data_IF_634123083810
#
_entry.id   IF_634123083810
#
_cell.length_a   1.000
_cell.length_b   1.000
_cell.length_c   1.000
_cell.angle_alpha   90.00
_cell.angle_beta   90.00
_cell.angle_gamma   90.00
#
_symmetry.space_group_name_H-M   'P 1'
#
loop_
_entity.id
_entity.type
_entity.pdbx_description
1 polymer ?
#
# COMPACT_ATOMS: atom_id res chain seq x y z
N UNK A 1 -52.92 -33.02 2.92
CA UNK A 1 -52.61 -32.43 1.93
C UNK A 1 -52.18 -30.79 2.14
N UNK A 2 -53.56 -29.80 2.25
CA UNK A 2 -52.85 -28.76 2.93
C UNK A 2 -52.42 -27.68 3.60
N UNK A 3 -52.14 -29.24 4.84
CA UNK A 3 -51.28 -28.56 5.89
C UNK A 3 -49.76 -28.66 5.48
N UNK A 4 -49.49 -29.67 4.78
CA UNK A 4 -47.97 -30.34 4.13
C UNK A 4 -47.35 -29.40 3.23
N UNK A 5 -48.47 -29.00 2.48
CA UNK A 5 -48.14 -28.05 1.20
C UNK A 5 -48.01 -26.87 1.84
N UNK A 6 -48.28 -26.39 2.76
CA UNK A 6 -48.10 -25.18 3.74
C UNK A 6 -46.23 -24.94 4.23
N UNK A 7 -46.35 -26.06 5.03
CA UNK A 7 -45.16 -26.45 5.84
C UNK A 7 -44.40 -26.42 4.82
N UNK A 8 -44.50 -27.16 3.42
CA UNK A 8 -43.10 -26.95 2.55
C UNK A 8 -42.65 -25.94 2.04
N UNK A 9 -44.08 -24.93 2.20
CA UNK A 9 -43.79 -23.39 1.04
C UNK A 9 -43.18 -22.60 2.48
N UNK A 10 -43.50 -22.57 3.67
CA UNK A 10 -42.60 -22.11 4.73
C UNK A 10 -41.20 -22.11 4.70
N UNK A 11 -40.61 -23.43 4.51
CA UNK A 11 -39.31 -24.17 4.62
C UNK A 11 -38.53 -23.36 3.32
N UNK A 12 -39.43 -23.22 1.91
CA UNK A 12 -38.72 -22.55 0.85
C UNK A 12 -38.46 -21.26 0.92
N UNK A 13 -39.40 -19.99 1.85
CA UNK A 13 -39.47 -18.59 2.48
C UNK A 13 -38.17 -18.66 3.11
N UNK A 14 -37.96 -19.51 4.20
CA UNK A 14 -37.37 -19.56 4.88
C UNK A 14 -35.56 -19.89 4.88
N UNK A 15 -35.45 -20.64 3.83
CA UNK A 15 -34.39 -21.09 3.36
C UNK A 15 -33.40 -19.92 2.05
N UNK A 16 -34.44 -18.73 1.89
CA UNK A 16 -33.58 -17.58 1.17
C UNK A 16 -33.21 -16.26 1.97
N UNK A 17 -32.77 -16.96 3.08
CA UNK A 17 -32.08 -15.28 3.74
C UNK A 17 -30.53 -15.70 4.47
N UNK A 18 -30.19 -16.74 3.87
CA UNK A 18 -28.29 -16.64 4.16
C UNK A 18 -28.05 -16.02 2.86
N UNK A 19 -28.13 -14.82 3.62
CA UNK A 19 -27.17 -13.91 2.46
C UNK A 19 -25.17 -14.06 3.13
N UNK A 20 -24.66 -14.63 2.92
CA UNK A 20 -23.49 -14.85 2.67
C UNK A 20 -23.11 -13.30 3.15
N UNK A 21 -22.77 -13.06 3.79
CA UNK A 21 -21.87 -11.58 4.66
C UNK A 21 -20.48 -12.20 4.23
N UNK A 22 -20.35 -11.05 2.81
CA UNK A 22 -19.45 -11.52 2.12
C UNK A 22 -17.62 -10.41 3.24
N UNK A 23 -17.17 -11.11 3.64
CA UNK A 23 -16.65 -11.00 4.32
C UNK A 23 -15.54 -10.01 3.70
N UNK A 24 -14.85 -8.67 3.76
CA UNK A 24 -14.38 -7.98 2.87
C UNK A 24 -13.24 -7.58 3.37
N UNK A 25 -11.86 -7.96 3.15
CA UNK A 25 -10.78 -7.85 3.81
C UNK A 25 -10.43 -6.32 3.10
N UNK A 26 -10.14 -5.40 4.39
CA UNK A 26 -9.48 -3.95 4.01
C UNK A 26 -8.21 -3.74 4.08
N UNK A 27 -7.93 -3.36 3.41
CA UNK A 27 -6.43 -2.87 2.79
C UNK A 27 -5.71 -1.65 3.94
N UNK A 28 -4.48 -2.03 4.12
CA UNK A 28 -3.78 -0.96 5.15
C UNK A 28 -4.31 0.40 5.53
N UNK A 29 -4.54 1.34 3.82
CA UNK A 29 -5.06 2.20 3.79
C UNK A 29 -6.39 2.43 3.76
N UNK A 30 -7.42 1.78 4.04
CA UNK A 30 -8.62 1.44 4.43
C UNK A 30 -8.71 1.52 5.59
N UNK A 31 -8.07 0.99 6.44
CA UNK A 31 -7.82 0.71 8.02
C UNK A 31 -7.18 1.78 8.21
N UNK A 32 -6.48 2.56 7.46
CA UNK A 32 -6.26 3.84 8.42
C UNK A 32 -6.77 4.84 8.10
N UNK A 33 -7.74 5.16 7.11
CA UNK A 33 -8.93 6.16 7.49
C UNK A 33 -10.27 6.02 8.20
N UNK A 34 -10.33 4.62 8.07
CA UNK A 34 -11.31 4.37 9.47
C UNK A 34 -10.85 5.00 11.02
N UNK A 35 -9.45 4.99 11.05
CA UNK A 35 -8.68 5.32 12.48
C UNK A 35 -8.64 6.67 12.05
N UNK A 36 -9.16 7.15 11.08
CA UNK A 36 -8.87 9.16 10.65
C UNK A 36 -7.30 9.34 11.11
N UNK A 37 -6.36 8.02 10.67
CA UNK A 37 -4.85 8.76 10.31
C UNK A 37 -4.35 8.46 11.83
N UNK A 38 -4.98 7.95 12.77
CA UNK A 38 -4.69 8.71 14.46
C UNK A 38 -2.73 8.35 14.21
N UNK A 39 -2.28 7.37 14.10
CA UNK A 39 -0.77 6.95 13.97
C UNK A 39 0.53 8.02 13.28
N UNK A 40 -0.25 8.74 12.22
CA UNK A 40 0.04 9.63 11.91
C UNK A 40 -0.09 11.27 12.26
N UNK A 41 -0.99 11.14 13.22
CA UNK A 41 -1.05 12.74 13.37
C UNK A 41 0.02 13.45 14.08
N UNK A 42 0.03 15.07 13.93
CA UNK A 42 1.51 15.54 14.14
C UNK A 42 2.53 15.17 13.72
N UNK A 43 2.54 14.16 13.02
CA UNK A 43 4.14 13.66 12.08
C UNK A 43 4.46 14.40 10.63
N UNK A 44 5.20 14.73 10.36
CA UNK A 44 5.49 14.99 9.25
C UNK A 44 5.94 13.47 8.65
N UNK A 45 5.34 12.71 7.12
CA UNK A 45 5.40 11.96 6.80
C UNK A 45 5.59 12.03 5.15
N UNK A 46 6.64 11.14 5.06
CA UNK A 46 7.29 10.30 3.47
C UNK A 46 6.64 9.34 3.50
N UNK A 47 5.72 9.14 2.00
CA UNK A 47 5.22 8.00 1.03
C UNK A 47 5.94 7.35 -0.06
N UNK A 48 5.59 6.18 0.57
CA UNK A 48 6.71 5.35 -0.24
C UNK A 48 5.56 4.76 -1.35
N UNK A 49 5.64 4.76 -2.61
CA UNK A 49 4.19 4.11 -3.14
C UNK A 49 4.23 3.90 -4.80
N UNK A 50 3.74 3.54 -5.61
CA UNK A 50 3.30 2.96 -6.73
C UNK A 50 2.17 3.24 -7.53
N UNK A 51 1.13 3.05 -8.70
CA UNK A 51 0.13 3.12 -9.10
C UNK A 51 -1.08 2.21 -7.97
N UNK A 52 -0.15 1.06 -7.53
CA UNK A 52 -0.89 -0.01 -7.13
C UNK A 52 -1.29 0.27 -5.44
N UNK A 53 -0.95 1.82 -5.14
CA UNK A 53 -1.37 1.95 -3.78
C UNK A 53 -2.61 3.27 -4.03
N UNK A 54 -3.84 2.32 -4.20
CA UNK A 54 -4.76 2.78 -3.83
C UNK A 54 -6.19 1.84 -3.02
N UNK A 55 -6.95 2.78 -2.95
CA UNK A 55 -8.06 1.86 -2.28
C UNK A 55 -9.14 1.24 -2.72
N UNK A 56 -10.29 0.77 -2.37
CA UNK A 56 -11.23 0.00 -3.26
C UNK A 56 -12.20 1.09 -4.23
N UNK A 57 -12.13 2.10 -4.14
CA UNK A 57 -12.67 3.20 -4.77
C UNK A 57 -11.72 3.24 -5.98
N UNK A 58 -10.46 2.98 -5.99
CA UNK A 58 -9.09 3.39 -6.70
C UNK A 58 -8.44 4.56 -6.84
N UNK A 59 -8.99 4.98 -5.45
CA UNK A 59 -8.59 6.29 -5.01
C UNK A 59 -6.78 5.96 -4.61
N UNK A 60 -6.03 6.54 -4.97
CA UNK A 60 -4.71 7.08 -4.46
C UNK A 60 -4.14 7.57 -3.35
N UNK A 61 -3.47 6.62 -2.51
CA UNK A 61 -3.10 6.66 -1.42
C UNK A 61 -2.77 7.99 -1.43
N UNK A 62 -1.93 8.89 -2.59
CA UNK A 62 -1.23 9.66 -2.60
C UNK A 62 -2.44 11.36 -2.29
N UNK A 63 -3.39 11.01 -3.03
CA UNK A 63 -4.41 12.05 -3.19
C UNK A 63 -4.71 11.74 -1.60
N UNK A 64 -5.10 10.49 -0.90
CA UNK A 64 -6.17 10.11 0.54
C UNK A 64 -5.37 10.74 1.79
N UNK A 65 -3.78 10.88 1.59
CA UNK A 65 -3.15 11.35 2.77
C UNK A 65 -2.99 13.07 2.24
N UNK A 66 -2.90 13.36 1.23
CA UNK A 66 -2.67 14.95 1.11
C UNK A 66 -3.65 15.47 1.39
N UNK A 67 -5.21 14.81 1.27
CA UNK A 67 -6.58 15.59 1.33
C UNK A 67 -7.05 15.31 2.98
N UNK A 68 -5.92 14.94 3.45
CA UNK A 68 -6.67 14.60 4.89
C UNK A 68 -5.61 15.42 5.57
N UNK A 69 -7.25 16.35 6.62
CA UNK A 69 -7.05 17.45 7.27
C UNK A 69 -5.56 17.24 8.63
N UNK A 70 -6.09 16.27 8.56
CA UNK A 70 -4.88 16.00 10.26
C UNK A 70 -3.51 14.80 9.51
N UNK A 71 -3.53 14.63 8.67
CA UNK A 71 -2.54 14.10 7.90
C UNK A 71 -1.27 15.40 6.95
N UNK A 72 0.07 15.45 7.78
CA UNK A 72 1.29 16.06 6.82
C UNK A 72 2.09 15.47 6.19
N UNK A 73 1.63 15.21 5.17
CA UNK A 73 2.25 14.16 3.54
C UNK A 73 3.03 15.57 3.05
N UNK A 74 4.63 15.27 3.40
CA UNK A 74 5.66 16.21 2.81
C UNK A 74 6.69 16.31 1.59
N UNK A 75 6.50 14.78 1.32
CA UNK A 75 7.19 13.79 0.32
C UNK A 75 6.57 12.69 0.10
N UNK A 76 7.22 12.34 -1.41
CA UNK A 76 7.03 11.23 -2.05
C UNK A 76 7.57 10.20 -2.05
N UNK A 77 8.44 9.07 -2.17
CA UNK A 77 9.11 7.74 -3.03
C UNK A 77 8.84 6.92 -3.61
N UNK A 78 9.10 7.19 -5.01
CA UNK A 78 8.76 6.43 -5.72
C UNK A 78 9.75 5.27 -6.27
N UNK A 79 9.31 3.63 -6.28
CA UNK A 79 10.68 2.91 -6.58
C UNK A 79 10.11 2.89 -8.32
N UNK A 80 10.84 1.80 -9.18
CA UNK A 80 10.68 1.69 -10.26
C UNK A 80 8.93 2.34 -10.88
N UNK A 81 9.25 2.59 -12.03
CA UNK A 81 7.88 3.61 -12.60
C UNK A 81 7.57 4.67 -12.08
N UNK A 82 7.82 5.41 -10.66
CA UNK A 82 7.49 6.05 -10.67
C UNK A 82 6.38 5.97 -9.13
N UNK A 83 5.62 7.26 -8.75
CA UNK A 83 4.90 7.40 -7.93
C UNK A 83 3.37 7.14 -8.31
N UNK A 84 2.90 7.53 -10.11
CA UNK A 84 2.00 7.34 -10.20
C UNK A 84 2.14 6.69 -12.05
N UNK A 85 3.67 6.15 -11.73
CA UNK A 85 3.34 5.41 -13.15
C UNK A 85 3.42 6.13 -14.58
N UNK A 86 4.14 7.38 -14.29
CA UNK A 86 4.63 8.16 -15.52
C UNK A 86 5.60 8.08 -16.13
N UNK A 87 6.59 7.23 -15.51
CA UNK A 87 7.89 6.79 -15.34
C UNK A 87 8.04 5.80 -16.62
N UNK A 88 9.12 5.32 -17.89
CA UNK A 88 9.25 3.97 -18.56
C UNK A 88 10.54 3.49 -17.50
N UNK A 89 9.72 2.13 -17.69
CA UNK A 89 11.03 0.64 -16.85
C UNK A 89 12.36 1.28 -17.55
N UNK A 90 13.66 1.49 -16.82
CA UNK A 90 14.92 1.80 -17.05
C UNK A 90 15.30 3.45 -16.73
N UNK A 91 14.16 4.15 -17.33
CA UNK A 91 14.01 5.37 -17.27
C UNK A 91 14.63 5.87 -15.53
N UNK A 92 15.81 7.30 -15.92
CA UNK A 92 15.97 8.16 -14.52
C UNK A 92 14.75 8.44 -13.99
N UNK A 93 14.29 8.55 -12.97
CA UNK A 93 13.59 9.24 -11.81
C UNK A 93 14.55 10.35 -11.66
N UNK A 94 14.37 11.64 -12.43
CA UNK A 94 14.91 12.85 -11.44
C UNK A 94 14.06 13.16 -10.34
N UNK A 95 14.44 14.04 -9.49
CA UNK A 95 13.77 14.54 -8.47
C UNK A 95 12.87 15.69 -9.21
N UNK A 96 11.91 15.22 -8.98
CA UNK A 96 10.74 15.92 -9.67
C UNK A 96 9.70 16.61 -8.78
N UNK A 97 8.84 17.37 -8.84
CA UNK A 97 7.03 17.76 -8.08
C UNK A 97 6.02 16.68 -8.81
N UNK A 98 5.57 16.18 -7.82
CA UNK A 98 4.65 15.71 -8.42
C UNK A 98 3.15 16.83 -8.56
N UNK A 99 2.50 16.72 -10.16
CA UNK A 99 2.31 17.76 -10.92
C UNK A 99 0.74 18.04 -9.95
N UNK A 100 0.03 17.04 -9.11
CA UNK A 100 -1.17 17.34 -8.57
C UNK A 100 -0.77 17.91 -6.96
N UNK A 101 -0.02 17.55 -6.31
CA UNK A 101 0.16 18.02 -5.06
C UNK A 101 1.24 18.83 -4.91
N UNK A 102 2.09 18.88 -5.52
CA UNK A 102 3.31 19.91 -5.87
C UNK A 102 4.31 19.38 -4.81
N UNK A 103 4.14 17.97 -4.27
CA UNK A 103 4.88 17.50 -3.33
C UNK A 103 6.49 17.19 -3.86
N UNK A 104 7.48 17.08 -3.34
CA UNK A 104 8.70 16.78 -3.49
C UNK A 104 8.80 14.96 -4.23
N UNK A 105 9.00 14.66 -4.84
CA UNK A 105 9.46 13.22 -5.31
C UNK A 105 10.75 12.62 -5.66
N UNK A 106 10.87 11.78 -4.68
CA UNK A 106 12.29 11.14 -4.39
C UNK A 106 12.50 10.05 -5.11
N UNK A 107 13.40 9.59 -5.90
CA UNK A 107 13.64 8.23 -6.83
C UNK A 107 14.41 7.44 -6.12
N UNK A 108 13.53 6.30 -5.42
CA UNK A 108 14.24 4.99 -5.15
C UNK A 108 14.62 4.09 -5.61
N UNK A 109 15.28 4.26 -7.49
CA UNK A 109 15.17 3.24 -8.42
C UNK A 109 16.30 4.13 -9.40
N UNK A 110 17.32 3.15 -9.62
CA UNK A 110 18.46 3.42 -10.33
C UNK A 110 19.76 3.76 -9.43
N UNK A 111 20.29 4.85 -9.43
CA UNK A 111 21.66 4.70 -8.74
C UNK A 111 21.23 4.95 -7.45
N UNK A 112 20.56 5.63 -7.09
CA UNK A 112 19.77 5.36 -5.37
C UNK A 112 18.45 4.67 -5.50
N UNK A 113 18.73 3.27 -4.68
CA UNK A 113 17.87 2.43 -4.32
C UNK A 113 17.60 2.61 -2.51
N UNK A 114 18.31 3.32 -1.94
CA UNK A 114 18.31 3.39 -0.40
C UNK A 114 17.72 5.22 0.16
N UNK A 115 17.04 5.46 0.33
CA UNK A 115 16.62 7.11 0.81
C UNK A 115 17.82 7.11 1.59
N UNK A 116 18.25 8.26 1.21
CA UNK A 116 19.54 9.26 1.88
C UNK A 116 19.19 9.87 2.86
N UNK A 117 20.11 10.69 3.91
CA UNK A 117 20.14 11.43 5.39
C UNK A 117 19.00 12.41 4.92
N UNK A 118 19.77 13.09 3.37
CA UNK A 118 19.43 14.59 3.03
C UNK A 118 17.41 14.28 2.71
N UNK A 119 17.25 13.26 2.31
CA UNK A 119 15.68 12.97 2.19
C UNK A 119 15.02 12.71 2.57
N UNK A 120 15.89 12.38 4.31
CA UNK A 120 15.02 12.03 5.46
C UNK A 120 14.97 12.96 6.56
N UNK A 121 15.55 14.03 6.06
CA UNK A 121 15.98 15.06 6.95
C UNK A 121 14.39 15.91 7.53
N UNK A 122 13.32 15.64 6.97
CA UNK A 122 12.21 16.04 7.29
C UNK A 122 11.20 15.06 7.51
N UNK A 123 11.52 14.69 7.60
CA UNK A 123 10.53 13.41 7.78
C UNK A 123 10.46 12.82 9.19
N UNK A 124 9.30 12.33 9.42
CA UNK A 124 9.33 11.92 10.96
C UNK A 124 8.54 9.89 11.05
N UNK A 125 8.07 10.10 9.84
CA UNK A 125 7.41 8.47 9.48
C UNK A 125 7.65 8.17 8.28
N UNK A 126 8.23 7.24 8.00
CA UNK A 126 7.79 6.57 6.34
C UNK A 126 6.82 5.77 6.11
N UNK A 127 5.75 5.71 5.40
CA UNK A 127 4.86 5.18 5.42
C UNK A 127 4.86 4.37 3.90
N UNK A 128 4.33 2.92 3.93
CA UNK A 128 4.73 2.39 2.36
C UNK A 128 3.61 1.45 2.42
N UNK A 129 2.66 1.78 0.78
CA UNK A 129 2.14 1.56 0.38
C UNK A 129 2.02 0.76 -1.25
N UNK A 130 2.56 -0.53 -1.34
CA UNK A 130 2.54 -0.80 -2.24
C UNK A 130 1.77 -2.41 -2.75
N UNK A 131 1.09 -3.09 -3.35
CA UNK A 131 0.76 -3.90 -3.88
C UNK A 131 1.72 -4.89 -4.09
N UNK A 132 2.33 -5.92 -3.12
CA UNK A 132 3.46 -7.11 -3.84
C UNK A 132 2.51 -8.19 -3.79
N UNK A 133 2.97 -8.99 -5.47
CA UNK A 133 2.10 -10.04 -5.85
C UNK A 133 2.66 -11.33 -5.34
N UNK A 134 3.49 -11.65 -4.37
CA UNK A 134 4.27 -12.87 -3.91
C UNK A 134 5.37 -13.58 -4.83
N UNK A 135 6.03 -12.42 -6.07
CA UNK A 135 6.61 -13.28 -7.08
C UNK A 135 8.63 -12.34 -6.01
N UNK A 136 9.17 -13.29 -6.01
CA UNK A 136 10.52 -12.72 -5.39
C UNK A 136 11.08 -12.37 -7.40
N UNK A 137 11.04 -12.04 -8.60
CA UNK A 137 10.81 -11.43 -9.75
C UNK A 137 10.63 -9.73 -9.24
N UNK A 138 9.25 -9.58 -8.63
CA UNK A 138 9.14 -7.80 -7.94
C UNK A 138 10.06 -7.58 -7.25
N UNK A 139 10.34 -6.41 -7.59
CA UNK A 139 11.86 -5.74 -6.76
C UNK A 139 11.26 -4.62 -5.41
N UNK A 140 9.74 -4.83 -5.65
CA UNK A 140 9.07 -3.86 -4.55
C UNK A 140 9.66 -4.31 -2.88
N UNK A 141 9.68 -5.82 -2.73
CA UNK A 141 9.92 -6.55 -0.89
C UNK A 141 11.24 -5.91 -0.84
N UNK A 142 12.17 -5.72 -2.24
CA UNK A 142 13.76 -5.09 -1.26
C UNK A 142 13.91 -3.51 -2.14
N UNK A 143 12.82 -2.71 -2.10
CA UNK A 143 12.45 -1.56 -2.19
C UNK A 143 12.11 -1.17 -0.71
N UNK A 144 10.95 -2.13 -0.05
CA UNK A 144 10.57 -1.81 1.63
C UNK A 144 11.54 -2.35 2.55
N UNK A 145 12.65 -3.44 1.98
CA UNK A 145 13.77 -4.15 2.75
C UNK A 145 14.50 -2.48 3.08
N UNK A 146 15.15 -1.98 1.85
CA UNK A 146 15.99 -1.28 2.11
C UNK A 146 15.40 0.67 3.01
N UNK A 147 14.26 0.62 2.77
CA UNK A 147 13.81 1.75 3.34
C UNK A 147 13.93 1.61 4.69
N UNK A 148 13.32 0.39 5.28
CA UNK A 148 13.28 0.00 6.67
C UNK A 148 14.81 0.02 7.32
N UNK A 149 16.12 -0.08 6.43
CA UNK A 149 16.97 0.33 6.99
C UNK A 149 17.40 1.54 6.98
N UNK A 150 16.85 2.13 5.82
CA UNK A 150 17.20 3.76 6.29
C UNK A 150 16.42 4.63 6.68
N UNK A 151 15.20 4.05 7.15
CA UNK A 151 14.94 4.42 8.73
C UNK A 151 15.11 4.39 9.95
N UNK A 152 15.45 3.17 10.07
CA UNK A 152 16.22 2.60 10.92
C UNK A 152 17.49 3.50 11.37
N UNK A 153 18.20 3.37 10.53
CA UNK A 153 19.73 4.05 10.31
C UNK A 153 19.72 5.70 10.52
N UNK A 154 18.13 6.55 10.38
CA UNK A 154 17.84 7.65 10.44
C UNK A 154 17.33 7.98 11.69
N UNK A 155 16.49 7.00 12.59
CA UNK A 155 15.71 7.51 13.93
C UNK A 155 14.59 7.37 13.30
N UNK A 156 14.17 7.24 12.30
CA UNK A 156 12.55 7.15 11.89
C UNK A 156 11.50 6.13 11.61
N UNK A 157 10.65 6.44 12.22
CA UNK A 157 9.69 5.36 11.98
C UNK A 157 8.84 5.04 10.56
N UNK A 158 8.57 3.56 10.51
CA UNK A 158 8.51 2.77 9.29
C UNK A 158 6.88 2.12 9.86
N UNK A 159 6.22 2.78 9.11
CA UNK A 159 4.72 1.81 8.92
C UNK A 159 4.27 1.36 7.35
N UNK A 160 3.93 0.02 7.85
CA UNK A 160 3.30 -0.80 6.41
C UNK A 160 2.22 -0.78 6.67
N UNK A 161 1.63 -0.33 5.10
CA UNK A 161 -0.33 -0.31 4.59
C UNK A 161 -0.40 -1.59 3.80
N UNK A 162 -0.56 -2.97 4.92
CA UNK A 162 -0.77 -3.88 4.69
C UNK A 162 -1.79 -4.26 3.19
N UNK A 163 -1.16 -5.00 2.20
CA UNK A 163 -2.27 -5.64 1.28
C UNK A 163 -2.35 -7.40 1.29
N UNK A 164 -3.15 -7.75 1.05
CA UNK A 164 -3.51 -9.27 0.36
C UNK A 164 -3.02 -9.96 -0.53
N UNK A 165 -2.05 -10.91 -0.16
CA UNK A 165 -1.30 -11.27 -1.38
C UNK A 165 -1.80 -12.01 -2.56
N UNK A 166 -2.08 -11.60 -3.65
CA UNK A 166 -2.85 -12.54 -4.72
C UNK A 166 -2.74 -13.71 -4.62
N UNK A 167 -1.87 -14.16 -4.78
CA UNK A 167 -1.42 -15.60 -4.82
C UNK A 167 -1.58 -16.53 -3.11
N UNK A 168 -2.17 -15.64 -2.42
CA UNK A 168 -2.16 -16.17 -0.75
C UNK A 168 -0.31 -16.62 -0.30
N UNK A 169 -1.05 -16.81 0.50
CA UNK A 169 -0.08 -17.23 2.12
C UNK A 169 0.57 -18.75 2.35
N UNK A 170 -0.13 -19.63 1.81
CA UNK A 170 0.10 -21.39 2.08
C UNK A 170 0.66 -21.83 1.19
N UNK A 171 1.27 -21.54 -0.08
CA UNK A 171 1.99 -22.15 -1.46
C UNK A 171 3.31 -21.75 -1.48
N UNK A 172 4.70 -21.82 -1.33
CA UNK A 172 5.00 -21.61 -1.73
C UNK A 172 6.09 -22.21 -2.73
N UNK A 173 6.43 -21.95 -4.14
CA UNK A 173 6.42 -22.86 -5.32
C UNK A 173 7.82 -22.14 -5.73
N UNK A 174 8.60 -22.69 -6.80
CA UNK A 174 9.43 -22.04 -7.55
C UNK A 174 11.23 -22.74 -6.99
N UNK A 175 12.52 -22.60 -7.71
CA UNK A 175 13.81 -23.18 -7.00
C UNK A 175 14.27 -22.46 -5.95
N UNK A 176 14.74 -22.87 -5.11
CA UNK A 176 15.90 -22.36 -3.80
C UNK A 176 16.67 -21.29 -4.66
N UNK A 177 16.99 -19.93 -4.01
CA UNK A 177 18.25 -19.43 -4.54
C UNK A 177 19.39 -20.07 -4.17
N UNK A 178 20.61 -20.40 -4.69
CA UNK A 178 21.63 -20.88 -4.66
C UNK A 178 22.32 -19.76 -3.86
N UNK A 179 23.66 -19.67 -3.16
CA UNK A 179 24.56 -18.64 -3.10
C UNK A 179 25.73 -18.99 -4.09
N UNK A 180 26.08 -18.40 -4.89
CA UNK A 180 27.30 -18.36 -6.23
C UNK A 180 28.06 -17.96 -5.03
#
# INVERSE_FOLDING_TARGET
>A
MKKIIIISLLCLLCGSVVQAQKIRIKTGIEVLKDQNFKCLEGKRIGLITNPTGVDNQMKSTIDILHEAPNVNLVALFGPEHGVRGDVHAGDHVTDIKDATTGLPVYSLYGKTRKATPEMLKDIDVLVYDIQDIGCRSFTYISTMGLAMEAAAENGKEFIVLDRPNPVGGLKIEGNLVEDD
#
